data_IF_798123750827
#
_entry.id   IF_798123750827
#
_cell.length_a   1.000
_cell.length_b   1.000
_cell.length_c   1.000
_cell.angle_alpha   90.00
_cell.angle_beta   90.00
_cell.angle_gamma   90.00
#
_symmetry.space_group_name_H-M   'P 1'
#
loop_
_entity.id
_entity.type
_entity.pdbx_description
1 polymer ?
#
# COMPACT_ATOMS: atom_id res chain seq x y z
N UNK A 1 6.52 -6.40 -3.13
CA UNK A 1 6.93 -7.19 -1.84
C UNK A 1 8.57 -6.57 -1.79
N UNK A 2 9.38 -6.74 -2.60
CA UNK A 2 11.04 -6.29 -2.78
C UNK A 2 11.25 -4.36 -2.52
N UNK A 3 10.48 -3.62 -2.52
CA UNK A 3 10.11 -2.11 -2.50
C UNK A 3 12.00 -2.14 -1.45
N UNK A 4 11.72 -2.67 -0.17
CA UNK A 4 12.64 -2.28 1.23
C UNK A 4 14.11 -2.74 0.84
N UNK A 5 14.12 -3.97 -0.43
CA UNK A 5 15.32 -4.22 -0.85
C UNK A 5 16.31 -3.17 -1.82
N UNK A 6 15.79 -2.43 -2.50
CA UNK A 6 15.85 -2.12 -3.97
C UNK A 6 15.68 -0.44 -3.46
N UNK A 7 15.07 0.35 -3.05
CA UNK A 7 14.58 1.39 -2.44
C UNK A 7 15.34 1.74 -1.10
N UNK A 8 16.45 2.73 -1.20
CA UNK A 8 16.95 3.00 0.02
C UNK A 8 17.09 3.99 0.75
N UNK A 9 16.39 4.81 0.31
CA UNK A 9 15.44 6.02 0.91
C UNK A 9 14.50 5.42 1.96
N UNK A 10 14.39 6.33 2.77
CA UNK A 10 13.25 6.14 4.05
C UNK A 10 11.83 5.95 3.80
N UNK A 11 11.36 6.70 2.94
CA UNK A 11 9.88 7.05 2.29
C UNK A 11 9.59 6.49 0.34
N UNK A 12 8.91 5.82 0.50
CA UNK A 12 8.96 5.90 -1.28
C UNK A 12 7.58 5.91 -1.39
N UNK A 13 6.76 6.74 -2.80
CA UNK A 13 5.50 6.46 -2.98
C UNK A 13 5.97 4.93 -4.15
N UNK A 14 5.20 4.26 -3.82
CA UNK A 14 4.30 3.46 -5.02
C UNK A 14 3.33 3.59 -6.11
N UNK A 15 3.65 3.24 -7.13
CA UNK A 15 2.11 3.73 -7.73
C UNK A 15 2.14 2.78 -9.13
N UNK A 16 0.80 2.24 -9.47
CA UNK A 16 0.55 1.00 -9.93
C UNK A 16 1.00 1.95 -11.51
N UNK A 17 1.10 1.21 -12.67
CA UNK A 17 1.25 1.38 -14.22
C UNK A 17 -0.45 2.00 -15.00
N UNK A 18 -1.17 1.75 -14.52
CA UNK A 18 -2.05 1.84 -15.23
C UNK A 18 -2.99 3.23 -14.40
N UNK A 19 -2.18 4.20 -13.57
CA UNK A 19 -2.91 5.12 -13.08
C UNK A 19 -2.41 6.52 -14.03
N UNK A 20 -2.97 7.61 -13.81
CA UNK A 20 -2.58 9.06 -14.27
C UNK A 20 -2.84 9.64 -13.20
N UNK A 21 -1.31 11.06 -13.01
CA UNK A 21 -1.24 11.48 -11.72
C UNK A 21 -1.94 13.23 -12.53
N UNK A 22 -2.86 13.77 -12.20
CA UNK A 22 -3.18 14.98 -12.36
C UNK A 22 -3.19 16.07 -11.64
N UNK A 23 -2.24 16.05 -10.41
CA UNK A 23 -1.72 17.19 -9.75
C UNK A 23 -0.92 17.15 -8.62
N UNK A 24 0.04 17.79 -7.92
CA UNK A 24 1.12 17.83 -7.51
C UNK A 24 1.15 17.13 -6.19
N UNK A 25 2.24 16.22 -6.13
CA UNK A 25 2.55 14.97 -5.23
C UNK A 25 2.83 15.62 -3.88
N UNK A 26 3.41 16.88 -3.93
CA UNK A 26 4.07 17.62 -2.38
C UNK A 26 3.57 17.38 -0.93
N UNK A 27 2.32 17.10 -1.42
CA UNK A 27 1.59 17.07 0.03
C UNK A 27 1.09 15.38 0.68
N UNK A 28 1.45 14.51 -0.84
CA UNK A 28 1.59 12.93 -0.35
C UNK A 28 2.57 12.86 0.35
N UNK A 29 3.83 13.21 -0.45
CA UNK A 29 5.21 12.69 0.05
C UNK A 29 5.40 13.38 1.45
N UNK A 30 4.85 14.45 1.67
CA UNK A 30 5.45 15.02 3.36
C UNK A 30 3.84 14.18 3.90
N UNK A 31 2.77 13.46 3.65
CA UNK A 31 2.12 12.74 4.64
C UNK A 31 2.80 12.22 6.01
N UNK A 32 1.92 12.48 7.10
CA UNK A 32 2.72 11.83 8.33
C UNK A 32 1.75 10.44 8.98
N UNK A 33 2.58 9.50 8.03
CA UNK A 33 2.81 8.09 8.41
C UNK A 33 2.31 7.89 10.05
N UNK A 34 2.94 8.38 11.02
CA UNK A 34 2.44 8.56 12.29
C UNK A 34 3.18 6.79 13.06
N UNK A 35 4.01 6.71 12.51
CA UNK A 35 4.47 5.22 12.57
C UNK A 35 3.79 4.06 12.01
N UNK A 36 2.78 4.23 11.40
CA UNK A 36 1.88 3.35 10.55
C UNK A 36 3.14 3.22 9.55
N UNK A 37 3.67 1.50 8.89
CA UNK A 37 3.92 1.14 8.02
C UNK A 37 4.15 1.76 6.20
N UNK A 38 2.79 2.19 6.67
CA UNK A 38 2.29 2.43 5.10
C UNK A 38 1.23 3.55 5.46
N UNK A 39 0.35 4.30 4.27
CA UNK A 39 -0.61 5.08 3.88
C UNK A 39 -1.31 4.59 2.52
N UNK A 40 -2.46 4.76 2.76
CA UNK A 40 -3.43 3.38 1.33
C UNK A 40 -4.51 4.54 1.20
N UNK A 41 -5.27 4.20 0.03
CA UNK A 41 -6.60 4.53 -0.10
C UNK A 41 -7.51 3.82 0.31
N UNK A 42 -8.55 3.71 0.79
CA UNK A 42 -9.29 2.14 1.34
C UNK A 42 -10.14 1.97 -0.23
N UNK A 43 -10.40 0.78 -0.41
CA UNK A 43 -10.63 0.20 -1.65
C UNK A 43 -12.69 -0.10 -1.21
N UNK A 44 -12.71 1.57 -1.97
CA UNK A 44 -14.21 1.67 -1.68
C UNK A 44 -15.02 1.58 -3.09
N UNK A 45 -16.29 0.77 -3.54
CA UNK A 45 -17.10 0.32 -2.38
C UNK A 45 -17.09 -0.96 -1.65
N UNK A 46 -16.28 -1.63 -1.87
CA UNK A 46 -15.63 -2.95 -2.02
C UNK A 46 -15.76 -3.48 -0.73
N UNK A 47 -15.00 -2.52 0.30
CA UNK A 47 -14.82 -2.57 1.79
C UNK A 47 -14.48 -1.05 2.73
N UNK A 48 -14.68 -0.99 3.91
CA UNK A 48 -14.24 -0.14 4.42
C UNK A 48 -12.68 -0.44 5.60
N UNK A 49 -12.84 -1.71 5.73
CA UNK A 49 -11.09 -2.04 6.37
C UNK A 49 -10.50 -2.28 5.45
N UNK A 50 -9.94 -2.27 4.67
CA UNK A 50 -9.12 -2.72 3.23
C UNK A 50 -8.62 -1.46 2.80
N UNK A 51 -7.64 -1.37 2.07
CA UNK A 51 -7.40 -0.20 0.98
C UNK A 51 -7.05 -1.29 -0.18
N UNK A 52 -6.79 0.14 -1.08
CA UNK A 52 -6.16 -0.73 -2.86
C UNK A 52 -4.81 -0.34 -2.46
N UNK A 53 -4.21 -1.34 -3.10
CA UNK A 53 -2.59 -1.51 -3.25
C UNK A 53 -1.65 -0.50 -4.33
N UNK A 54 -3.00 0.29 -5.57
CA UNK A 54 -2.38 0.56 -6.26
C UNK A 54 -1.53 2.08 -6.15
N UNK A 55 -1.84 3.00 -4.87
CA UNK A 55 -0.85 4.00 -4.79
C UNK A 55 -0.68 3.75 -2.66
N UNK A 56 0.47 3.29 -2.70
CA UNK A 56 0.97 3.03 -1.31
C UNK A 56 2.05 4.03 -1.59
N UNK A 57 2.05 5.26 0.15
CA UNK A 57 3.40 5.23 0.58
C UNK A 57 3.66 4.72 1.77
N UNK A 58 5.03 4.41 1.43
CA UNK A 58 5.44 3.41 2.62
C UNK A 58 6.93 3.85 3.01
N UNK A 59 6.83 3.44 4.54
CA UNK A 59 7.93 3.65 4.98
C UNK A 59 8.83 2.48 5.41
N UNK A 60 10.02 2.84 3.99
CA UNK A 60 11.16 1.41 3.93
C UNK A 60 12.10 1.26 5.09
N UNK A 61 12.05 2.04 6.07
CA UNK A 61 13.23 1.43 7.34
C UNK A 61 12.05 0.69 8.39
N UNK A 62 10.88 1.22 8.16
CA UNK A 62 9.81 0.49 9.46
C UNK A 62 9.31 -1.39 8.71
N UNK A 63 9.39 -1.22 7.09
CA UNK A 63 9.47 -2.09 6.45
C UNK A 63 10.66 -3.10 6.67
N UNK A 64 11.57 -2.39 6.90
CA UNK A 64 13.43 -3.20 6.65
C UNK A 64 13.05 -3.66 8.72
N UNK A 65 12.92 -2.70 9.08
CA UNK A 65 13.07 -3.27 10.98
C UNK A 65 11.73 -4.20 11.09
N UNK A 66 11.00 -4.35 10.64
CA UNK A 66 9.95 -5.23 11.06
C UNK A 66 9.87 -6.57 10.49
N UNK A 67 11.29 -6.43 8.90
CA UNK A 67 11.19 -7.70 8.01
C UNK A 67 9.65 -7.98 7.34
N UNK A 68 9.47 -7.18 6.75
CA UNK A 68 7.63 -6.71 6.31
C UNK A 68 8.30 -7.97 4.78
N UNK A 69 8.69 -7.74 4.38
CA UNK A 69 9.38 -8.80 2.87
C UNK A 69 9.13 -10.35 2.99
N UNK A 70 9.89 -10.34 4.17
CA UNK A 70 9.64 -11.94 4.25
C UNK A 70 8.22 -11.95 4.90
N UNK A 71 7.89 -11.74 5.66
CA UNK A 71 6.71 -11.70 6.33
C UNK A 71 4.93 -11.87 5.05
N UNK A 72 5.82 -11.17 3.63
CA UNK A 72 4.38 -10.60 2.74
C UNK A 72 4.68 -12.23 1.90
N UNK A 73 6.32 -12.77 1.98
CA UNK A 73 6.44 -13.92 1.08
C UNK A 73 5.94 -15.12 1.96
N UNK A 74 5.99 -15.37 2.99
CA UNK A 74 5.46 -16.25 3.92
C UNK A 74 4.35 -16.37 3.68
N UNK A 75 3.27 -15.45 3.97
CA UNK A 75 1.92 -15.03 4.02
C UNK A 75 1.06 -15.58 2.36
N UNK A 76 2.08 -14.88 1.38
CA UNK A 76 1.84 -15.45 0.20
C UNK A 76 1.92 -16.78 0.22
N UNK A 77 2.83 -17.35 0.31
CA UNK A 77 3.30 -18.56 0.42
C UNK A 77 2.26 -19.84 1.06
N UNK A 78 1.96 -19.10 2.41
CA UNK A 78 0.96 -20.13 2.69
C UNK A 78 -0.71 -20.09 2.73
N UNK A 79 -0.83 -19.02 1.51
CA UNK A 79 -2.44 -18.36 1.51
C UNK A 79 -2.81 -18.54 -0.02
N UNK A 80 -1.55 -18.56 -0.42
CA UNK A 80 -1.54 -18.63 -2.14
C UNK A 80 -2.80 -19.33 -3.17
N UNK A 81 -3.39 -20.46 -2.17
CA UNK A 81 -4.78 -21.10 -2.55
C UNK A 81 -5.90 -20.48 -2.62
N UNK A 82 -5.95 -19.51 -1.47
CA UNK A 82 -7.37 -18.86 -1.15
C UNK A 82 -6.59 -17.34 -1.24
N UNK A 83 -5.88 -16.65 -1.37
CA UNK A 83 -5.47 -14.76 -1.64
C UNK A 83 -5.61 -14.77 -2.71
N UNK A 84 -5.83 -14.10 -3.32
CA UNK A 84 -5.98 -13.40 -5.00
C UNK A 84 -4.66 -12.14 -5.03
N UNK A 85 -4.13 -12.40 -5.49
CA UNK A 85 -2.96 -11.07 -5.47
C UNK A 85 -1.62 -10.96 -4.37
N UNK A 86 -1.20 -9.63 -4.34
CA UNK A 86 -0.93 -9.15 -3.50
C UNK A 86 -1.75 -8.35 -2.97
N UNK A 87 -2.67 -7.36 -3.21
CA UNK A 87 -3.27 -6.54 -2.35
C UNK A 87 -3.93 -7.25 -0.97
N UNK A 88 -4.09 -8.28 -1.25
CA UNK A 88 -5.21 -9.20 0.16
C UNK A 88 -3.94 -9.51 0.80
N UNK A 89 -2.48 -9.90 0.47
CA UNK A 89 -1.74 -9.79 1.38
C UNK A 89 -1.38 -8.84 2.19
N UNK A 90 -1.12 -7.95 1.46
CA UNK A 90 -0.87 -6.64 2.14
C UNK A 90 -2.20 -6.16 3.31
N UNK A 91 -3.04 -6.06 2.68
CA UNK A 91 -4.63 -6.31 3.79
C UNK A 91 -4.16 -7.05 4.71
N UNK A 92 -3.93 -8.00 4.82
CA UNK A 92 -3.93 -9.12 6.20
C UNK A 92 -3.17 -8.82 7.00
N UNK A 93 -1.76 -8.19 6.33
CA UNK A 93 -0.37 -8.18 6.78
C UNK A 93 -0.45 -6.83 7.74
N UNK A 94 -1.04 -5.61 7.02
CA UNK A 94 -1.37 -4.30 7.93
C UNK A 94 -2.80 -4.12 8.48
N UNK A 95 -3.26 -5.23 8.58
CA UNK A 95 -4.60 -5.14 9.18
C UNK A 95 -4.69 -4.10 10.27
N UNK A 96 -5.08 -2.95 10.65
CA UNK A 96 -5.30 -2.00 11.91
C UNK A 96 -3.65 -1.34 11.71
N UNK A 97 -2.77 -1.24 10.86
CA UNK A 97 -1.65 -0.56 11.08
C UNK A 97 -1.55 -0.57 9.70
N UNK A 98 -2.57 0.84 8.82
CA UNK A 98 -2.05 1.53 7.78
C UNK A 98 -2.95 3.48 8.35
N UNK A 99 -2.38 4.37 7.07
CA UNK A 99 -2.90 5.42 7.57
C UNK A 99 -4.15 5.15 6.39
N UNK A 100 -4.79 6.14 6.77
CA UNK A 100 -5.99 6.76 5.78
C UNK A 100 -5.45 7.79 4.67
N UNK A 101 -5.60 7.31 3.13
CA UNK A 101 -5.30 8.49 2.44
C UNK A 101 -6.72 9.46 1.89
N UNK A 102 -6.76 10.57 1.34
CA UNK A 102 -8.39 10.95 0.54
C UNK A 102 -8.21 9.97 -0.65
N UNK A 103 -9.18 9.75 -0.98
CA UNK A 103 -9.90 9.51 -2.24
C UNK A 103 -9.63 9.79 -3.18
N UNK A 104 -9.19 11.39 -3.00
CA UNK A 104 -8.79 12.02 -4.44
C UNK A 104 -6.96 11.42 -4.73
N UNK A 105 -6.76 10.64 -4.14
CA UNK A 105 -5.07 10.33 -4.30
C UNK A 105 -5.02 9.05 -5.49
N UNK A 106 -6.23 7.96 -4.91
CA UNK A 106 -6.21 7.29 -5.58
C UNK A 106 -8.12 6.72 -6.04
N UNK A 107 -8.31 7.41 -7.18
CA UNK A 107 -9.87 7.30 -7.54
C UNK A 107 -10.20 6.46 -8.87
N UNK A 108 -10.48 4.65 -8.31
CA UNK A 108 -10.75 4.01 -8.90
C UNK A 108 -12.05 4.11 -9.88
N UNK A 109 -11.51 4.77 -11.08
CA UNK A 109 -12.39 5.07 -11.94
C UNK A 109 -12.61 3.95 -12.85
N UNK A 110 -11.79 2.62 -12.85
CA UNK A 110 -11.69 1.44 -13.82
C UNK A 110 -12.97 0.93 -13.22
N UNK A 111 -14.02 0.90 -12.68
CA UNK A 111 -14.66 0.50 -11.96
C UNK A 111 -16.85 1.27 -12.16
N UNK A 112 -16.07 1.95 -13.24
CA UNK A 112 -17.78 2.42 -14.09
C UNK A 112 -17.75 1.80 -15.93
N UNK A 113 -18.92 0.86 -15.25
CA UNK A 113 -19.59 -0.42 -16.25
C UNK A 113 -20.44 0.29 -17.08
#
# INVERSE_FOLDING_TARGET
YFIPTIVFEKRVLYLDSDIIVTADLTSLFEFPLDGCPLAAVPDIPNTSEGFNSGVLLIDTDRWREDDIQNQLLNLTIKHHEHVYGDQESLNMLFKDRWKKLSLSYNLQVGYDT
#
